data_IF_822065609345
#
_entry.id   IF_822065609345
#
_cell.length_a   1.000
_cell.length_b   1.000
_cell.length_c   1.000
_cell.angle_alpha   90.00
_cell.angle_beta   90.00
_cell.angle_gamma   90.00
#
_symmetry.space_group_name_H-M   'P 1'
#
loop_
_entity.id
_entity.type
_entity.pdbx_description
1 polymer ?
#
# COMPACT_ATOMS: atom_id res chain seq x y z
N UNK A 1 36.96 13.28 -23.56
CA UNK A 1 35.85 13.24 -22.87
C UNK A 1 36.06 11.71 -22.31
N UNK A 2 36.26 11.25 -20.75
CA UNK A 2 36.10 9.80 -20.99
C UNK A 2 35.22 8.98 -20.96
N UNK A 3 35.61 7.67 -21.62
CA UNK A 3 33.76 6.82 -21.90
C UNK A 3 33.65 6.50 -21.00
N UNK A 4 34.53 6.34 -19.39
CA UNK A 4 33.98 5.63 -18.10
C UNK A 4 33.29 7.03 -17.53
N UNK A 5 32.90 7.97 -18.00
CA UNK A 5 32.34 9.02 -17.41
C UNK A 5 31.08 9.39 -17.78
N UNK A 6 30.63 8.94 -19.55
CA UNK A 6 29.43 8.79 -19.67
C UNK A 6 29.02 7.58 -19.77
N UNK A 7 29.34 6.12 -19.16
CA UNK A 7 28.95 5.12 -19.34
C UNK A 7 28.15 5.25 -17.53
N UNK A 8 29.58 5.72 -16.55
CA UNK A 8 28.49 6.20 -15.38
C UNK A 8 27.29 6.93 -15.11
N UNK A 9 27.15 7.82 -15.72
CA UNK A 9 25.96 8.89 -15.78
C UNK A 9 25.21 8.08 -16.79
N UNK A 10 25.14 7.22 -17.52
CA UNK A 10 24.08 6.38 -18.46
C UNK A 10 23.37 5.46 -17.46
N UNK A 11 24.55 4.82 -16.36
CA UNK A 11 24.01 3.77 -15.39
C UNK A 11 22.92 4.60 -14.13
N UNK A 12 23.37 5.62 -13.89
CA UNK A 12 22.71 6.53 -12.82
C UNK A 12 21.15 7.34 -13.34
N UNK A 13 21.25 7.53 -15.32
CA UNK A 13 19.92 7.82 -15.12
C UNK A 13 19.12 6.94 -15.20
N UNK A 14 19.40 5.65 -15.49
CA UNK A 14 18.81 4.39 -15.12
C UNK A 14 17.53 4.01 -14.25
N UNK A 15 18.08 4.74 -13.02
CA UNK A 15 17.77 4.60 -11.19
C UNK A 15 16.41 5.72 -11.11
N UNK A 16 16.15 6.53 -12.20
CA UNK A 16 14.99 7.72 -12.19
C UNK A 16 13.96 7.41 -12.59
N UNK A 17 13.45 6.23 -13.43
CA UNK A 17 12.35 6.03 -14.36
C UNK A 17 11.61 4.78 -12.83
N UNK A 18 10.62 5.98 -12.26
CA UNK A 18 9.64 5.31 -11.54
C UNK A 18 8.55 4.96 -12.58
N UNK A 19 7.84 3.89 -12.26
CA UNK A 19 7.07 3.04 -13.36
C UNK A 19 6.10 2.08 -12.75
N UNK A 20 6.11 0.70 -13.74
CA UNK A 20 4.69 -0.50 -13.36
C UNK A 20 5.76 -0.79 -12.34
N UNK A 21 5.14 -1.43 -11.23
CA UNK A 21 5.34 -2.36 -10.37
C UNK A 21 5.41 -3.56 -11.10
N UNK A 22 6.24 -4.62 -10.87
CA UNK A 22 5.64 -6.08 -10.74
C UNK A 22 4.87 -6.95 -9.79
N UNK A 23 4.46 -7.98 -10.34
CA UNK A 23 3.71 -9.08 -9.37
C UNK A 23 4.95 -9.77 -8.41
N UNK A 24 5.51 -10.11 -8.67
CA UNK A 24 7.05 -10.13 -7.49
C UNK A 24 7.28 -9.00 -6.78
N UNK A 25 7.11 -7.62 -6.99
CA UNK A 25 7.43 -6.85 -6.17
C UNK A 25 6.12 -6.71 -5.11
N UNK A 26 5.16 -6.63 -5.77
CA UNK A 26 4.01 -6.73 -5.03
C UNK A 26 3.69 -7.64 -3.86
N UNK A 27 4.21 -9.15 -4.13
CA UNK A 27 4.13 -9.87 -3.15
C UNK A 27 5.43 -9.58 -2.17
N UNK A 28 6.31 -9.16 -2.67
CA UNK A 28 7.62 -8.81 -1.61
C UNK A 28 7.05 -7.72 -0.46
N UNK A 29 6.18 -7.03 -1.42
CA UNK A 29 5.32 -5.57 -0.19
C UNK A 29 4.23 -6.00 0.14
N UNK A 30 3.65 -7.14 0.05
CA UNK A 30 2.76 -8.01 0.95
C UNK A 30 3.14 -8.80 2.17
N UNK A 31 4.12 -9.40 1.77
CA UNK A 31 5.23 -10.30 2.96
C UNK A 31 5.57 -8.64 3.86
N UNK A 32 6.20 -8.13 3.25
CA UNK A 32 6.77 -6.98 3.75
C UNK A 32 5.89 -6.32 4.85
N UNK A 33 5.09 -6.16 4.51
CA UNK A 33 3.72 -5.76 5.36
C UNK A 33 3.01 -6.53 6.59
N UNK A 34 3.31 -7.78 6.10
CA UNK A 34 2.53 -8.76 7.26
C UNK A 34 3.85 -8.70 8.47
N UNK A 35 4.68 -8.47 7.67
CA UNK A 35 6.11 -8.73 8.68
C UNK A 35 6.22 -7.35 9.59
N UNK A 36 5.70 -6.31 9.33
CA UNK A 36 5.91 -4.80 9.83
C UNK A 36 4.38 -4.45 11.00
N UNK A 37 3.34 -5.14 10.50
CA UNK A 37 2.08 -5.37 10.93
C UNK A 37 1.03 -6.24 11.71
N UNK A 38 1.40 -7.64 11.52
CA UNK A 38 0.96 -8.41 12.06
C UNK A 38 1.54 -8.98 13.17
N UNK A 39 1.19 -7.89 14.22
CA UNK A 39 1.68 -8.57 15.19
C UNK A 39 1.54 -9.82 16.26
N UNK A 40 0.08 -9.99 15.70
CA UNK A 40 -0.46 -11.07 16.28
C UNK A 40 -0.10 -13.01 15.52
N UNK A 41 0.65 -12.85 14.26
CA UNK A 41 1.03 -13.93 13.61
C UNK A 41 -0.19 -14.55 12.89
N UNK A 42 -1.47 -13.82 12.53
CA UNK A 42 -2.07 -14.65 11.84
C UNK A 42 -2.20 -14.82 10.64
N UNK A 43 -1.21 -14.56 9.68
CA UNK A 43 -1.05 -14.67 8.49
C UNK A 43 -0.08 -16.03 8.65
N UNK A 44 -0.21 -16.78 7.80
CA UNK A 44 0.82 -18.03 7.54
C UNK A 44 1.30 -17.65 6.40
N UNK A 45 0.51 -17.81 5.40
CA UNK A 45 1.29 -17.55 3.81
C UNK A 45 0.16 -16.52 2.86
N UNK A 46 0.74 -16.38 1.77
CA UNK A 46 0.13 -15.64 0.59
C UNK A 46 -0.42 -16.58 0.29
N UNK A 47 -2.11 -16.79 -0.34
CA UNK A 47 -2.82 -17.44 -1.00
C UNK A 47 -2.88 -17.37 -2.57
N UNK A 48 -2.85 -15.91 -2.96
CA UNK A 48 -3.61 -15.76 -4.33
C UNK A 48 -3.35 -14.60 -4.37
N UNK A 49 -2.93 -13.87 -6.13
CA UNK A 49 -2.96 -12.97 -6.16
C UNK A 49 -4.16 -12.49 -7.52
N UNK A 50 -4.38 -11.32 -7.36
CA UNK A 50 -5.62 -10.63 -8.45
C UNK A 50 -5.22 -9.42 -8.94
N UNK A 51 -5.15 -9.37 -10.10
CA UNK A 51 -4.66 -8.67 -11.01
C UNK A 51 -5.91 -7.62 -11.46
N UNK A 52 -5.80 -6.05 -10.69
CA UNK A 52 -7.01 -5.07 -11.27
C UNK A 52 -6.28 -3.93 -12.23
N UNK A 53 -7.15 -4.64 -13.56
CA UNK A 53 -6.38 -3.75 -14.63
C UNK A 53 -7.71 -3.71 -15.35
N UNK A 54 -7.19 -2.36 -16.50
CA UNK A 54 -8.57 -1.73 -17.31
C UNK A 54 -7.80 -0.81 -18.45
N UNK A 55 -8.38 -0.82 -19.43
CA UNK A 55 -7.62 -0.11 -20.70
C UNK A 55 -6.13 -0.47 -21.02
N UNK A 56 -5.60 -1.72 -20.71
CA UNK A 56 -4.36 -2.41 -20.64
C UNK A 56 -3.00 -1.52 -19.75
N UNK A 57 -3.95 -0.71 -18.38
CA UNK A 57 -3.24 -0.67 -17.39
C UNK A 57 -3.35 -1.72 -15.99
N UNK A 58 -2.92 -2.08 -15.61
CA UNK A 58 -2.73 -2.68 -13.97
C UNK A 58 -3.00 -1.17 -13.24
N UNK A 59 -4.04 -1.31 -12.36
CA UNK A 59 -4.16 -0.51 -11.54
C UNK A 59 -3.76 -0.76 -9.60
N UNK A 60 -4.05 -1.94 -9.35
CA UNK A 60 -3.60 -2.52 -8.39
C UNK A 60 -3.55 -4.13 -8.43
N UNK A 61 -2.82 -4.74 -7.26
CA UNK A 61 -3.04 -6.20 -6.94
C UNK A 61 -3.76 -6.16 -5.30
N UNK A 62 -4.44 -7.37 -5.73
CA UNK A 62 -5.24 -7.80 -4.70
C UNK A 62 -4.64 -8.71 -4.12
N UNK A 63 -3.91 -8.81 -2.56
CA UNK A 63 -2.74 -10.32 -2.60
C UNK A 63 -3.71 -10.58 -1.15
N UNK A 64 -4.40 -11.42 -1.19
CA UNK A 64 -5.03 -12.34 -0.73
C UNK A 64 -4.03 -13.45 0.80
N UNK A 65 -4.50 -13.06 1.55
CA UNK A 65 -3.84 -14.38 3.15
C UNK A 65 -4.46 -15.66 2.87
N UNK A 66 -3.45 -16.37 3.78
CA UNK A 66 -4.26 -17.55 4.65
C UNK A 66 -4.11 -17.37 6.11
N UNK A 67 -4.67 -17.65 6.93
CA UNK A 67 -6.36 -18.73 7.08
C UNK A 67 -7.31 -17.27 5.88
N UNK A 68 -6.97 -16.32 6.16
CA UNK A 68 -8.00 -14.67 5.69
C UNK A 68 -6.97 -13.44 5.90
N UNK A 69 -7.72 -12.44 4.72
CA UNK A 69 -7.51 -11.32 4.79
C UNK A 69 -6.41 -11.03 3.77
N UNK A 70 -6.19 -9.49 3.37
CA UNK A 70 -5.96 -8.90 2.17
C UNK A 70 -4.87 -7.85 2.55
N UNK A 71 -3.93 -7.40 1.17
CA UNK A 71 -3.19 -6.22 1.02
C UNK A 71 -4.13 -5.72 -0.75
N UNK A 72 -4.28 -4.38 -0.78
CA UNK A 72 -4.10 -3.86 -1.97
C UNK A 72 -3.11 -3.20 -1.99
N UNK A 73 -1.98 -3.57 -3.16
CA UNK A 73 -0.65 -3.43 -3.33
C UNK A 73 -1.01 -2.00 -4.97
N UNK A 74 -0.01 -1.00 -4.73
CA UNK A 74 -0.58 -0.24 -5.96
C UNK A 74 0.21 -1.27 -7.13
N UNK A 75 0.31 -1.17 -8.46
CA UNK A 75 0.54 -1.32 -9.59
C UNK A 75 2.04 0.06 -9.74
N UNK A 76 1.79 0.74 -9.80
CA UNK A 76 2.93 2.06 -10.23
C UNK A 76 3.53 2.60 -8.38
N UNK A 77 4.56 2.82 -9.02
CA UNK A 77 5.06 3.01 -8.01
C UNK A 77 5.48 4.61 -7.46
N UNK A 78 4.80 5.39 -8.69
CA UNK A 78 4.40 6.97 -8.37
C UNK A 78 3.28 7.10 -6.99
N UNK A 79 2.91 6.04 -6.66
CA UNK A 79 1.65 5.44 -5.36
C UNK A 79 1.92 5.38 -4.19
N UNK A 80 1.24 5.62 -3.76
CA UNK A 80 1.65 4.83 -2.01
C UNK A 80 1.44 3.23 -2.38
N UNK A 81 2.53 2.38 -2.37
CA UNK A 81 2.73 1.01 -1.75
C UNK A 81 1.83 0.06 -1.61
N UNK A 82 0.98 0.38 -0.21
CA UNK A 82 -0.59 0.26 0.26
C UNK A 82 -1.47 0.94 0.37
N UNK A 83 -2.50 0.50 -0.39
CA UNK A 83 -3.55 1.30 -0.64
C UNK A 83 -4.62 0.66 0.12
N UNK A 84 -4.65 -0.27 0.87
CA UNK A 84 -5.31 -0.73 2.09
C UNK A 84 -5.42 -2.19 2.54
N UNK A 85 -5.69 -2.38 3.33
CA UNK A 85 -5.70 -4.11 4.10
C UNK A 85 -5.93 -4.47 5.16
N UNK A 86 -6.26 -5.61 5.41
CA UNK A 86 -7.12 -6.66 6.62
C UNK A 86 -6.30 -7.46 6.57
N UNK A 87 -6.31 -8.18 7.85
CA UNK A 87 -5.74 -9.61 8.60
C UNK A 87 -6.38 -10.18 9.06
N UNK A 88 -7.79 -9.56 9.25
CA UNK A 88 -9.15 -10.85 9.74
C UNK A 88 -10.30 -10.61 8.29
N UNK A 89 -10.51 -9.69 7.61
CA UNK A 89 -11.61 -9.88 6.13
C UNK A 89 -10.60 -9.86 5.25
N UNK A 90 -11.56 -11.23 4.57
CA UNK A 90 -11.47 -11.44 2.92
C UNK A 90 -11.89 -10.40 2.24
N UNK A 91 -11.43 -10.36 0.73
CA UNK A 91 -12.03 -9.13 0.02
C UNK A 91 -12.41 -10.13 -1.08
N UNK A 92 -13.51 -10.18 -0.79
CA UNK A 92 -14.72 -11.01 -2.14
C UNK A 92 -15.28 -10.20 -2.81
N UNK A 93 -15.14 -10.11 -4.46
CA UNK A 93 -15.84 -9.46 -4.83
C UNK A 93 -17.69 -9.95 -4.53
N UNK A 94 -18.07 -11.05 -4.29
CA UNK A 94 -19.72 -11.29 -4.27
C UNK A 94 -20.01 -10.51 -3.26
N UNK A 95 -19.31 -9.82 -1.63
CA UNK A 95 -20.16 -9.27 -1.13
C UNK A 95 -19.70 -7.81 -0.44
N UNK A 96 -18.78 -6.99 -1.93
CA UNK A 96 -18.51 -5.81 -1.74
C UNK A 96 -19.32 -4.77 -0.57
N UNK A 97 -19.06 -4.10 0.33
CA UNK A 97 -19.87 -3.17 0.03
C UNK A 97 -19.58 -1.67 -0.95
N UNK A 98 -20.98 -0.98 -1.19
CA UNK A 98 -20.80 -0.53 -2.26
C UNK A 98 -19.54 0.91 -2.04
N UNK A 99 -19.86 1.20 -0.73
CA UNK A 99 -18.51 2.24 -0.21
C UNK A 99 -17.46 1.77 -0.40
N UNK A 100 -16.92 0.33 -0.65
CA UNK A 100 -15.72 0.11 -1.30
C UNK A 100 -15.41 0.07 -2.59
N UNK A 101 -16.50 0.00 -3.09
CA UNK A 101 -16.76 -0.14 -5.11
C UNK A 101 -15.88 1.71 -5.19
N UNK A 102 -16.71 2.39 -4.12
CA UNK A 102 -16.69 3.82 -4.72
C UNK A 102 -15.37 4.17 -4.39
N UNK A 103 -14.60 3.65 -3.48
CA UNK A 103 -12.97 3.34 -3.01
C UNK A 103 -12.28 3.08 -4.28
N UNK A 104 -12.18 1.63 -4.18
CA UNK A 104 -11.48 1.32 -5.51
C UNK A 104 -11.63 2.08 -7.33
N UNK A 105 -12.96 2.48 -7.37
CA UNK A 105 -13.06 3.52 -8.37
C UNK A 105 -12.10 4.74 -8.68
N UNK A 106 -11.97 5.28 -7.42
CA UNK A 106 -11.71 6.65 -6.76
C UNK A 106 -9.97 6.15 -7.10
N UNK A 107 -9.44 5.01 -6.85
CA UNK A 107 -8.45 4.58 -6.58
C UNK A 107 -8.20 4.52 -7.89
N UNK A 108 -8.93 4.17 -8.99
CA UNK A 108 -8.35 3.62 -10.45
C UNK A 108 -8.58 4.48 -10.91
N UNK A 109 -9.22 5.89 -11.03
CA UNK A 109 -9.05 7.19 -11.61
C UNK A 109 -8.04 7.78 -10.76
N UNK A 110 -7.80 7.75 -9.71
CA UNK A 110 -6.35 8.41 -9.28
C UNK A 110 -4.79 7.88 -10.00
N UNK A 111 -5.15 6.64 -10.04
CA UNK A 111 -3.62 5.83 -10.61
C UNK A 111 -3.67 6.90 -12.02
N UNK A 112 -4.65 6.08 -12.72
CA UNK A 112 -4.68 6.51 -14.17
C UNK A 112 -4.73 8.12 -14.35
N UNK A 113 -4.85 9.08 -13.70
CA UNK A 113 -4.76 10.49 -13.49
C UNK A 113 -3.26 10.95 -13.26
N UNK A 114 -2.37 9.98 -12.60
CA UNK A 114 -1.08 10.04 -12.19
C UNK A 114 -0.05 9.49 -12.82
N UNK A 115 -0.69 8.26 -14.02
CA UNK A 115 0.39 7.49 -15.04
C UNK A 115 0.19 8.66 -16.43
N UNK A 116 -0.92 9.06 -16.71
CA UNK A 116 -1.53 10.11 -17.64
C UNK A 116 -0.85 11.39 -17.95
N UNK A 117 -0.65 11.79 -16.64
CA UNK A 117 -0.23 13.02 -16.56
C UNK A 117 1.50 12.72 -16.00
N UNK A 118 1.52 12.13 -15.76
CA UNK A 118 3.25 11.80 -15.35
C UNK A 118 3.99 12.04 -14.44
N UNK A 119 3.02 12.20 -13.26
CA UNK A 119 2.97 13.24 -12.45
C UNK A 119 4.44 11.94 -11.41
N UNK A 120 5.52 12.80 -11.12
CA UNK A 120 6.52 12.04 -10.15
C UNK A 120 5.81 12.12 -8.54
N UNK A 121 6.85 10.20 -8.20
CA UNK A 121 6.59 10.06 -6.66
C UNK A 121 7.03 11.32 -5.71
N UNK A 122 6.51 11.86 -4.84
CA UNK A 122 7.34 12.10 -3.90
C UNK A 122 7.80 11.75 -2.90
N UNK A 123 9.35 12.23 -2.58
CA UNK A 123 10.11 11.84 -1.46
C UNK A 123 9.57 10.82 -0.32
N UNK A 124 8.31 11.20 0.17
CA UNK A 124 8.07 10.28 1.01
C UNK A 124 7.38 8.98 0.44
N UNK A 125 6.82 9.21 -0.92
CA UNK A 125 6.51 8.08 -1.70
C UNK A 125 7.41 6.67 -1.90
N UNK A 126 8.60 7.64 -2.56
CA UNK A 126 10.05 6.75 -2.62
C UNK A 126 10.53 6.09 -1.38
N UNK A 127 10.29 6.95 -0.83
CA UNK A 127 11.08 6.48 0.64
C UNK A 127 10.34 5.00 1.50
N UNK A 128 9.17 5.22 1.68
CA UNK A 128 7.72 4.16 1.53
C UNK A 128 8.31 2.94 0.77
N UNK A 129 8.27 3.22 -0.50
CA UNK A 129 8.88 2.06 -1.55
C UNK A 129 9.84 1.35 -1.31
N UNK A 130 11.02 2.53 -1.39
CA UNK A 130 12.64 1.82 -0.53
C UNK A 130 12.11 0.94 1.06
N UNK A 131 11.64 1.31 1.69
CA UNK A 131 11.21 0.33 2.44
C UNK A 131 11.06 -0.55 2.92
N UNK A 132 9.63 -0.99 1.81
CA UNK A 132 8.83 -2.46 1.47
C UNK A 132 9.28 -3.10 0.88
N UNK A 133 10.69 -2.43 -0.37
CA UNK A 133 11.57 -3.41 -0.97
C UNK A 133 12.75 -4.02 -0.58
N UNK A 134 12.65 -3.47 0.79
CA UNK A 134 13.94 -3.46 1.73
C UNK A 134 13.77 -5.42 2.23
N UNK A 135 15.30 -5.68 2.16
CA UNK A 135 15.53 -7.34 2.79
C UNK A 135 15.42 -7.17 4.26
N UNK A 136 15.13 -5.87 5.24
CA UNK A 136 15.35 -5.88 6.73
C UNK A 136 14.52 -5.11 7.40
N UNK A 137 13.24 -5.18 6.72
CA UNK A 137 11.91 -4.81 7.42
C UNK A 137 11.63 -5.70 9.07
N UNK A 138 11.75 -4.84 9.76
CA UNK A 138 11.26 -5.43 11.18
C UNK A 138 10.02 -4.72 11.66
N UNK A 139 9.37 -5.51 12.72
CA UNK A 139 8.20 -5.50 13.31
C UNK A 139 7.80 -3.82 13.97
N UNK A 140 7.26 -3.11 13.46
CA UNK A 140 6.74 -1.35 13.93
C UNK A 140 6.08 -2.27 15.08
N UNK A 141 7.03 -1.74 16.19
CA UNK A 141 6.45 -2.21 17.70
C UNK A 141 6.47 -1.05 18.44
N UNK A 142 6.45 -0.20 17.54
CA UNK A 142 5.87 1.85 18.38
C UNK A 142 4.71 2.30 17.65
N UNK A 143 3.79 1.24 17.00
CA UNK A 143 2.43 1.88 16.62
C UNK A 143 2.01 1.52 17.78
N UNK A 144 1.86 0.90 19.09
CA UNK A 144 0.70 0.54 20.16
C UNK A 144 0.87 1.87 21.05
N UNK A 145 1.28 2.89 20.55
CA UNK A 145 1.37 3.94 21.62
C UNK A 145 1.71 5.15 21.35
N UNK A 146 0.78 6.08 20.26
CA UNK A 146 0.60 7.05 19.60
C UNK A 146 0.21 7.85 21.12
N UNK A 147 0.58 8.75 22.17
CA UNK A 147 0.52 9.27 23.19
C UNK A 147 -0.99 10.45 22.45
N UNK A 148 -2.08 10.26 23.05
CA UNK A 148 -3.07 11.21 22.57
C UNK A 148 -2.42 12.67 22.06
N UNK A 149 -2.97 13.33 21.10
CA UNK A 149 -2.93 14.16 20.64
C UNK A 149 -3.37 15.28 21.05
N UNK A 150 -4.94 14.92 22.03
CA UNK A 150 -5.82 15.63 22.53
C UNK A 150 -5.64 15.09 23.80
N UNK A 151 -5.89 16.09 24.92
CA UNK A 151 -5.75 15.71 26.40
C UNK A 151 -7.62 16.37 26.61
N UNK A 152 -7.82 16.25 26.20
CA UNK A 152 -9.18 15.87 26.11
C UNK A 152 -10.32 15.06 26.32
N UNK A 153 -10.41 14.86 27.75
CA UNK A 153 -11.52 14.03 28.39
C UNK A 153 -12.62 14.22 27.58
N UNK A 154 -12.94 13.64 26.54
CA UNK A 154 -14.44 13.29 26.20
C UNK A 154 -15.55 12.61 26.98
N UNK A 155 -15.85 12.93 28.22
CA UNK A 155 -17.11 12.33 28.77
C UNK A 155 -18.41 12.93 28.35
N UNK A 156 -18.94 11.41 28.06
CA UNK A 156 -20.52 11.52 27.19
C UNK A 156 -21.37 11.47 28.48
N UNK A 157 -20.90 11.34 29.59
CA UNK A 157 -21.63 11.17 31.08
C UNK A 157 -22.45 12.08 31.33
N UNK A 158 -24.02 12.12 31.85
CA UNK A 158 -24.92 13.03 32.41
C UNK A 158 -26.07 13.41 30.95
N UNK A 159 -26.28 14.69 31.02
CA UNK A 159 -27.51 15.36 30.72
C UNK A 159 -27.80 14.83 28.68
N UNK A 160 -26.14 14.66 28.10
CA UNK A 160 -26.32 14.58 26.73
C UNK A 160 -26.40 12.48 26.44
N UNK A 161 -26.63 12.34 27.50
CA UNK A 161 -26.67 10.25 27.49
C UNK A 161 -28.33 10.39 27.45
N UNK A 162 -29.15 11.64 27.65
CA UNK A 162 -30.50 10.92 28.15
C UNK A 162 -31.58 11.69 27.09
N UNK A 163 -30.69 11.81 25.97
CA UNK A 163 -31.80 12.31 24.57
C UNK A 163 -31.19 11.34 23.66
N UNK A 164 -30.42 10.47 23.54
CA UNK A 164 -30.83 9.31 22.69
C UNK A 164 -31.83 8.65 23.01
#
# INVERSE_FOLDING_TARGET
>A
MNNKFIILFCLFLGLLFSGPVSISDAEKVALNLVIERDNNGQIESLKNILIDEGDGTVFFYTVDFEPSGFALISADDRITPILGYSFINDLTPDNQPIQLEAFLENVRSYIKYVITQNIPASESITSMWENYMSDSISPDRDLRSVDPLITANWNQGGAWNDMC
#
